data_IF_471901480588
#
_entry.id   IF_471901480588
#
_cell.length_a   1.000
_cell.length_b   1.000
_cell.length_c   1.000
_cell.angle_alpha   90.00
_cell.angle_beta   90.00
_cell.angle_gamma   90.00
#
_symmetry.space_group_name_H-M   'P 1'
#
loop_
_entity.id
_entity.type
_entity.pdbx_description
1 polymer ?
#
# COMPACT_ATOMS: atom_id res chain seq x y z
N UNK A 1 19.59 2.99 -27.53
CA UNK A 1 19.81 2.28 -25.95
C UNK A 1 18.02 1.39 -26.46
N UNK A 2 18.24 0.11 -25.86
CA UNK A 2 17.27 -0.87 -26.29
C UNK A 2 16.83 -1.30 -24.49
N UNK A 3 15.68 -1.26 -24.00
CA UNK A 3 14.94 -1.34 -23.44
C UNK A 3 14.00 -2.48 -23.49
N UNK A 4 14.00 -3.57 -22.63
CA UNK A 4 12.76 -4.51 -22.61
C UNK A 4 11.96 -5.17 -21.03
N UNK A 5 11.13 -4.27 -20.89
CA UNK A 5 9.91 -4.84 -19.52
C UNK A 5 9.09 -6.06 -20.14
N UNK A 6 9.34 -6.53 -18.29
CA UNK A 6 8.05 -7.87 -18.45
C UNK A 6 7.88 -7.32 -16.64
N UNK A 7 6.27 -7.47 -16.82
CA UNK A 7 5.75 -7.78 -15.41
C UNK A 7 4.86 -8.75 -15.64
N UNK A 8 4.55 -9.47 -14.81
CA UNK A 8 3.47 -10.79 -14.48
C UNK A 8 3.14 -10.42 -13.09
N UNK A 9 1.94 -10.70 -12.38
CA UNK A 9 1.76 -10.80 -11.13
C UNK A 9 0.25 -11.61 -11.20
N UNK A 10 0.07 -11.98 -10.07
CA UNK A 10 -1.34 -12.78 -9.58
C UNK A 10 -1.74 -12.18 -8.14
N UNK A 11 -2.99 -11.80 -7.94
CA UNK A 11 -3.37 -11.52 -6.76
C UNK A 11 -5.03 -12.25 -6.32
N UNK A 12 -5.02 -12.48 -5.54
CA UNK A 12 -6.52 -13.63 -4.77
C UNK A 12 -7.10 -12.74 -3.39
N UNK A 13 -8.01 -12.29 -3.47
CA UNK A 13 -8.94 -11.36 -2.98
C UNK A 13 -10.09 -12.42 -2.32
N UNK A 14 -10.68 -11.92 -0.86
CA UNK A 14 -11.35 -13.10 -0.50
C UNK A 14 -12.36 -11.87 0.46
N UNK A 15 -13.49 -11.75 0.63
CA UNK A 15 -14.60 -11.01 1.55
C UNK A 15 -15.61 -11.68 2.03
N UNK A 16 -15.88 -11.33 3.43
CA UNK A 16 -16.95 -11.54 4.25
C UNK A 16 -17.93 -10.40 4.47
N UNK A 17 -18.73 -9.68 3.63
CA UNK A 17 -19.34 -8.02 4.10
C UNK A 17 -20.64 -8.42 4.82
N UNK A 18 -20.78 -8.33 6.15
CA UNK A 18 -21.94 -8.43 6.93
C UNK A 18 -22.33 -7.10 7.87
N UNK A 19 -23.73 -6.13 7.34
CA UNK A 19 -23.23 -4.57 8.13
C UNK A 19 -23.98 -5.56 9.19
N UNK A 20 -25.07 -6.17 10.12
CA UNK A 20 -25.88 -6.53 10.34
C UNK A 20 -25.17 -6.55 12.40
N UNK A 21 -25.81 -5.62 12.96
CA UNK A 21 -25.28 -5.29 14.84
C UNK A 21 -24.49 -6.76 15.12
N UNK A 22 -23.50 -7.33 15.79
CA UNK A 22 -23.26 -8.33 16.35
C UNK A 22 -22.54 -9.40 15.47
N UNK A 23 -21.71 -8.67 13.72
CA UNK A 23 -21.39 -9.57 13.14
C UNK A 23 -19.94 -9.40 12.58
N UNK A 24 -19.43 -10.13 12.68
CA UNK A 24 -17.89 -10.09 11.79
C UNK A 24 -18.00 -10.42 10.53
N UNK A 25 -16.99 -9.19 10.26
CA UNK A 25 -16.99 -9.05 8.72
C UNK A 25 -15.40 -8.76 7.98
N UNK A 26 -14.42 -9.33 7.37
CA UNK A 26 -13.65 -9.48 7.49
C UNK A 26 -12.97 -8.76 5.64
N UNK A 27 -12.16 -8.57 5.50
CA UNK A 27 -11.80 -8.93 4.17
C UNK A 27 -9.89 -9.04 3.73
N UNK A 28 -9.55 -10.02 2.78
CA UNK A 28 -8.33 -10.29 3.04
C UNK A 28 -8.02 -10.46 1.34
N UNK A 29 -6.62 -9.40 0.99
CA UNK A 29 -5.81 -9.28 -0.29
C UNK A 29 -4.74 -9.72 -0.34
N UNK A 30 -4.43 -10.77 -1.37
CA UNK A 30 -2.80 -11.21 -1.42
C UNK A 30 -2.63 -10.91 -2.92
N UNK A 31 -1.39 -10.27 -3.27
CA UNK A 31 -1.13 -10.32 -4.54
C UNK A 31 0.82 -10.56 -4.82
N UNK A 32 0.98 -11.11 -5.93
CA UNK A 32 2.41 -11.42 -6.09
C UNK A 32 2.58 -10.67 -7.20
N UNK A 33 3.72 -10.37 -7.44
CA UNK A 33 4.19 -9.59 -8.97
C UNK A 33 5.73 -9.76 -9.14
N UNK A 34 6.22 -10.15 -10.14
CA UNK A 34 7.42 -10.28 -10.81
C UNK A 34 7.78 -9.62 -12.00
N UNK A 35 8.96 -8.76 -11.99
CA UNK A 35 9.70 -7.66 -12.66
C UNK A 35 10.26 -7.89 -13.26
N UNK A 36 11.00 -7.74 -14.39
CA UNK A 36 12.01 -8.36 -14.92
C UNK A 36 12.51 -7.02 -16.00
N UNK A 37 13.50 -6.09 -16.01
CA UNK A 37 13.85 -5.16 -16.61
C UNK A 37 14.95 -5.29 -17.36
N UNK A 38 15.87 -5.46 -18.79
CA UNK A 38 16.95 -5.36 -19.47
C UNK A 38 17.33 -4.15 -19.68
N UNK A 39 18.21 -3.12 -19.69
CA UNK A 39 18.28 -1.79 -20.31
C UNK A 39 19.79 -2.40 -20.95
N UNK A 40 19.88 -2.08 -22.52
CA UNK A 40 21.41 -2.14 -22.98
C UNK A 40 21.67 -0.60 -22.83
N UNK A 41 22.58 -0.14 -22.55
CA UNK A 41 23.37 1.14 -22.88
C UNK A 41 24.61 1.04 -23.61
N UNK A 42 24.61 2.72 -24.35
CA UNK A 42 25.72 2.49 -25.02
C UNK A 42 27.55 2.33 -24.80
N UNK A 43 27.30 1.42 -23.26
CA UNK A 43 28.96 1.06 -22.83
C UNK A 43 28.95 -0.43 -22.44
N UNK A 44 27.97 -1.08 -23.68
CA UNK A 44 28.19 -2.75 -23.09
C UNK A 44 27.83 -3.35 -21.31
N UNK A 45 27.31 -2.58 -20.65
CA UNK A 45 26.66 -2.79 -19.85
C UNK A 45 24.88 -3.26 -19.88
N UNK A 46 24.88 -4.60 -20.09
CA UNK A 46 23.59 -5.02 -19.44
C UNK A 46 23.46 -5.19 -18.11
N UNK A 47 22.26 -3.85 -18.00
CA UNK A 47 21.73 -3.88 -16.33
C UNK A 47 20.61 -4.74 -16.29
N UNK A 48 20.40 -5.83 -16.10
CA UNK A 48 19.35 -6.43 -15.47
C UNK A 48 18.96 -6.73 -14.13
N UNK A 49 17.54 -5.83 -14.10
CA UNK A 49 16.84 -5.47 -12.70
C UNK A 49 15.86 -6.51 -12.53
N UNK A 50 15.70 -7.55 -11.67
CA UNK A 50 14.58 -8.42 -11.18
C UNK A 50 13.96 -7.91 -9.76
N UNK A 51 12.88 -8.06 -9.53
CA UNK A 51 11.85 -7.36 -8.99
C UNK A 51 10.96 -8.29 -8.64
N UNK A 52 10.62 -8.71 -7.21
CA UNK A 52 9.79 -9.61 -6.72
C UNK A 52 9.18 -8.89 -5.44
N UNK A 53 7.51 -8.58 -5.70
CA UNK A 53 6.99 -8.20 -4.78
C UNK A 53 6.15 -8.53 -3.63
N UNK A 54 5.77 -9.22 -3.27
CA UNK A 54 4.64 -9.47 -1.96
C UNK A 54 3.75 -8.26 -1.05
N UNK A 55 2.41 -8.18 -1.86
CA UNK A 55 1.67 -7.43 -0.72
C UNK A 55 0.56 -8.46 -0.16
N UNK A 56 0.09 -8.73 1.16
CA UNK A 56 -0.64 -8.74 1.61
C UNK A 56 -1.57 -7.84 2.52
N UNK A 57 -2.96 -7.74 2.51
CA UNK A 57 -3.66 -6.68 3.02
C UNK A 57 -5.07 -7.56 3.81
N UNK A 58 -5.23 -7.44 4.91
CA UNK A 58 -6.30 -8.06 5.85
C UNK A 58 -6.96 -6.92 6.74
N UNK A 59 -7.59 -7.04 6.98
CA UNK A 59 -9.06 -6.44 8.20
C UNK A 59 -9.67 -7.31 8.75
N UNK A 60 -9.72 -7.50 9.78
CA UNK A 60 -11.20 -8.02 10.45
C UNK A 60 -12.20 -7.11 11.24
N UNK A 61 -13.00 -7.10 11.18
CA UNK A 61 -14.28 -6.39 11.79
C UNK A 61 -15.25 -6.79 12.67
N UNK A 62 -16.02 -6.18 13.24
CA UNK A 62 -17.31 -6.68 14.06
C UNK A 62 -18.17 -5.49 14.19
N UNK A 63 -18.92 -5.55 13.69
CA UNK A 63 -20.21 -4.33 13.79
C UNK A 63 -20.98 -4.52 15.49
N UNK A 64 -20.39 -3.26 16.32
CA UNK A 64 -20.88 -3.52 17.87
C UNK A 64 -22.90 -3.24 17.20
N UNK A 65 -22.95 -2.26 16.19
CA UNK A 65 -24.25 -1.65 15.81
C UNK A 65 -24.19 -1.80 14.28
N UNK A 66 -25.27 -1.24 13.55
CA UNK A 66 -25.37 -1.28 12.28
C UNK A 66 -24.92 -0.05 11.76
N UNK A 67 -24.49 0.91 12.80
CA UNK A 67 -23.82 1.76 12.44
C UNK A 67 -22.22 2.05 12.68
N UNK A 68 -21.97 1.04 13.82
CA UNK A 68 -20.56 1.42 14.31
C UNK A 68 -20.09 0.04 14.23
N UNK A 69 -18.55 -0.10 13.91
CA UNK A 69 -18.04 -0.83 14.04
C UNK A 69 -16.42 -0.96 14.15
N UNK A 70 -15.65 -1.77 14.83
CA UNK A 70 -14.08 -1.75 15.58
C UNK A 70 -13.88 -2.48 14.42
N UNK A 71 -12.35 -2.22 13.88
CA UNK A 71 -11.90 -3.17 12.91
C UNK A 71 -10.18 -2.83 13.35
N UNK A 72 -9.90 -4.14 12.91
CA UNK A 72 -8.37 -4.68 12.73
C UNK A 72 -7.57 -4.56 11.22
N UNK A 73 -7.33 -3.95 10.98
CA UNK A 73 -6.48 -3.96 9.65
C UNK A 73 -4.72 -4.37 9.95
N UNK A 74 -4.33 -5.40 9.04
CA UNK A 74 -2.48 -5.86 8.65
C UNK A 74 -2.33 -5.35 7.39
N UNK A 75 -1.23 -4.86 7.42
CA UNK A 75 -0.85 -5.11 5.98
C UNK A 75 0.59 -5.04 5.83
N UNK A 76 1.39 -5.82 5.30
CA UNK A 76 2.86 -6.43 4.61
C UNK A 76 2.82 -6.17 2.95
N UNK A 77 3.93 -5.44 2.68
CA UNK A 77 4.58 -5.38 1.44
C UNK A 77 6.27 -5.37 1.44
N UNK A 78 6.45 -6.72 0.59
CA UNK A 78 7.67 -7.19 0.69
C UNK A 78 7.89 -6.97 -0.87
N UNK A 79 9.40 -6.37 -0.99
CA UNK A 79 10.03 -6.50 -2.28
C UNK A 79 11.89 -6.81 -1.95
N UNK A 80 12.13 -8.08 -3.20
CA UNK A 80 13.25 -8.32 -3.34
C UNK A 80 13.68 -7.98 -4.88
N UNK A 81 14.95 -7.33 -4.48
CA UNK A 81 15.74 -6.60 -6.07
C UNK A 81 16.87 -7.78 -6.09
N UNK A 82 16.91 -7.48 -7.22
CA UNK A 82 18.23 -8.37 -7.51
C UNK A 82 19.24 -7.54 -9.28
N UNK A 83 20.17 -6.94 -8.90
CA UNK A 83 20.68 -6.19 -10.25
C UNK A 83 22.24 -6.79 -10.17
N UNK A 84 22.20 -7.21 -11.66
CA UNK A 84 23.10 -8.29 -12.52
C UNK A 84 24.09 -7.65 -12.71
N UNK A 85 24.06 -6.06 -12.59
CA UNK A 85 25.40 -5.21 -13.44
C UNK A 85 26.40 -5.69 -11.46
N UNK A 86 25.63 -5.73 -10.80
CA UNK A 86 26.81 -5.36 -9.76
C UNK A 86 26.74 -6.45 -8.46
N UNK A 87 26.27 -7.65 -8.96
CA UNK A 87 25.92 -8.71 -7.86
C UNK A 87 24.68 -8.72 -6.75
N UNK A 88 24.46 -7.30 -6.77
CA UNK A 88 23.68 -6.85 -5.61
C UNK A 88 22.02 -6.97 -5.47
N UNK A 89 21.67 -7.44 -4.32
CA UNK A 89 20.51 -7.93 -3.65
C UNK A 89 20.02 -7.33 -2.68
N UNK A 90 18.77 -6.44 -2.63
CA UNK A 90 18.19 -6.15 -1.41
C UNK A 90 16.78 -6.60 -0.99
N UNK A 91 16.77 -6.71 0.17
CA UNK A 91 15.30 -7.20 0.64
C UNK A 91 14.82 -6.00 1.60
N UNK A 92 13.57 -5.49 1.15
CA UNK A 92 12.76 -4.27 1.92
C UNK A 92 11.05 -4.89 2.13
N UNK A 93 11.17 -4.71 3.04
CA UNK A 93 9.52 -4.96 3.46
C UNK A 93 9.21 -3.95 4.67
N UNK A 94 7.64 -3.42 4.18
CA UNK A 94 7.11 -2.60 5.14
C UNK A 94 5.86 -3.59 5.95
N UNK A 95 5.71 -3.48 7.05
CA UNK A 95 4.95 -4.36 8.24
C UNK A 95 3.86 -2.97 8.94
N UNK A 96 2.36 -3.02 8.70
CA UNK A 96 1.87 -2.20 9.51
C UNK A 96 0.64 -2.98 10.10
N UNK A 97 -0.01 -2.84 11.13
CA UNK A 97 -0.98 -2.91 11.96
C UNK A 97 -2.04 -1.67 12.11
N UNK A 98 -3.75 -1.74 11.92
CA UNK A 98 -3.65 -0.46 11.99
C UNK A 98 -5.40 -0.61 12.61
N UNK A 99 -5.71 -0.43 13.67
CA UNK A 99 -6.78 -0.51 14.74
C UNK A 99 -7.48 0.76 14.18
N UNK A 100 -9.06 0.45 13.61
CA UNK A 100 -9.63 1.72 13.68
C UNK A 100 -11.12 1.33 13.87
N UNK A 101 -11.84 2.68 13.77
CA UNK A 101 -13.55 2.68 13.72
C UNK A 101 -14.14 3.14 12.78
N UNK A 102 -15.20 2.53 12.99
CA UNK A 102 -15.87 3.33 11.84
C UNK A 102 -17.17 3.72 12.12
N UNK A 103 -17.84 4.88 11.98
CA UNK A 103 -19.54 5.18 11.99
C UNK A 103 -19.98 5.43 10.63
N UNK A 104 -20.71 4.63 10.42
CA UNK A 104 -21.69 5.01 9.07
C UNK A 104 -23.03 5.23 9.15
N UNK A 105 -23.94 6.05 8.34
CA UNK A 105 -24.79 6.60 8.55
C UNK A 105 -25.61 6.72 6.91
N UNK A 106 -26.73 6.50 6.89
CA UNK A 106 -27.30 6.79 5.52
C UNK A 106 -26.62 7.81 4.69
N UNK A 107 -26.01 9.20 5.08
CA UNK A 107 -25.50 9.94 4.44
C UNK A 107 -24.16 10.46 4.77
N UNK A 108 -23.64 9.60 5.87
CA UNK A 108 -22.00 10.13 6.36
C UNK A 108 -21.13 8.60 6.48
N UNK A 109 -20.21 8.37 6.53
CA UNK A 109 -19.37 7.94 6.52
C UNK A 109 -17.73 8.41 7.82
N UNK A 110 -17.79 8.45 8.98
CA UNK A 110 -16.57 8.68 10.10
C UNK A 110 -15.98 7.92 10.10
N UNK A 111 -14.27 7.74 9.61
CA UNK A 111 -13.51 6.61 10.34
C UNK A 111 -12.37 7.20 11.02
N UNK A 112 -11.87 6.86 11.96
CA UNK A 112 -10.75 7.29 12.72
C UNK A 112 -9.46 5.87 13.83
N UNK A 113 -8.65 5.88 13.46
CA UNK A 113 -7.67 5.20 13.77
C UNK A 113 -6.57 5.44 13.93
N UNK A 114 -5.44 4.66 14.14
CA UNK A 114 -3.55 5.27 14.04
C UNK A 114 -3.27 3.14 13.26
N UNK A 115 -2.19 3.88 12.72
CA UNK A 115 -1.54 2.91 12.05
C UNK A 115 0.28 2.89 12.30
N UNK A 116 0.36 1.34 12.97
CA UNK A 116 1.66 1.63 13.43
C UNK A 116 2.35 0.73 12.22
N UNK A 117 3.19 1.31 12.07
CA UNK A 117 4.59 0.84 10.64
C UNK A 117 5.68 0.38 11.05
N UNK A 118 6.33 -0.62 10.56
CA UNK A 118 7.72 -0.63 10.30
C UNK A 118 8.27 -1.42 9.54
N UNK A 119 9.51 -0.02 8.89
CA UNK A 119 9.90 -0.17 7.49
C UNK A 119 11.18 -1.00 7.89
N UNK A 120 11.56 -1.93 7.04
CA UNK A 120 12.75 -3.02 7.26
C UNK A 120 13.49 -2.75 5.59
N UNK A 121 14.68 -2.33 5.41
CA UNK A 121 15.59 -2.04 4.56
C UNK A 121 16.91 -1.95 5.12
N UNK A 122 18.05 -1.48 4.12
CA UNK A 122 19.31 -1.37 4.16
C UNK A 122 19.47 -0.40 4.49
N UNK A 123 18.76 0.86 4.36
CA UNK A 123 19.20 2.06 5.00
C UNK A 123 18.48 2.35 6.39
N UNK A 124 18.46 1.00 6.77
CA UNK A 124 18.21 0.91 8.52
C UNK A 124 16.22 0.89 8.63
N UNK A 125 16.41 0.53 9.73
CA UNK A 125 15.03 0.33 10.05
C UNK A 125 14.19 1.51 10.55
N UNK A 126 12.93 1.53 10.23
CA UNK A 126 12.15 2.71 10.72
C UNK A 126 10.73 2.43 11.45
N UNK A 127 10.61 2.94 12.76
CA UNK A 127 9.10 2.74 13.26
C UNK A 127 8.40 4.31 13.52
N UNK A 128 7.37 4.02 13.15
CA UNK A 128 6.36 5.34 13.22
C UNK A 128 4.78 4.85 13.64
N UNK A 129 4.09 5.51 14.48
CA UNK A 129 2.87 5.51 14.60
C UNK A 129 1.81 7.15 13.96
N UNK A 130 1.20 6.87 13.10
CA UNK A 130 0.88 7.69 11.95
C UNK A 130 -0.73 7.39 12.57
N UNK A 131 -1.63 9.12 12.54
CA UNK A 131 -2.43 8.78 12.67
C UNK A 131 -3.38 8.80 11.62
N UNK A 132 -4.59 8.45 11.29
CA UNK A 132 -5.53 8.38 9.92
C UNK A 132 -7.23 8.68 10.40
N UNK A 133 -7.57 9.54 9.54
CA UNK A 133 -8.78 9.75 9.99
C UNK A 133 -9.39 10.14 8.30
N UNK A 134 -10.76 9.69 8.28
CA UNK A 134 -11.94 9.62 6.63
C UNK A 134 -12.94 10.03 7.12
N UNK A 135 -13.78 11.10 6.69
CA UNK A 135 -14.95 11.47 6.76
C UNK A 135 -14.97 11.93 5.57
N UNK A 136 -16.45 11.57 4.81
CA UNK A 136 -17.54 11.39 4.19
C UNK A 136 -19.01 11.76 4.11
N UNK A 137 -19.34 12.84 3.80
CA UNK A 137 -20.35 13.45 3.85
C UNK A 137 -21.43 14.05 2.49
N UNK A 138 -22.41 13.10 2.48
CA UNK A 138 -23.37 13.78 1.32
C UNK A 138 -24.57 14.28 1.77
N UNK A 139 -24.51 16.03 1.18
CA UNK A 139 -25.49 16.86 1.41
C UNK A 139 -26.67 16.77 0.57
N UNK A 140 -26.44 16.49 -0.55
CA UNK A 140 -27.85 16.48 -1.61
C UNK A 140 -27.16 15.11 -2.32
N UNK A 141 -28.47 14.19 -2.28
CA UNK A 141 -28.30 13.28 -2.81
C UNK A 141 -28.26 13.23 -4.42
N UNK A 142 -26.85 12.41 -4.89
CA UNK A 142 -27.20 11.95 -6.21
C UNK A 142 -26.05 13.35 -7.07
N UNK A 143 -25.76 14.67 -6.17
CA UNK A 143 -25.09 15.41 -7.01
C UNK A 143 -23.73 16.38 -6.18
N UNK A 144 -24.03 16.30 -4.54
CA UNK A 144 -22.96 16.71 -3.70
C UNK A 144 -22.74 16.06 -2.33
N UNK A 145 -21.31 15.79 -2.77
CA UNK A 145 -20.89 14.85 -1.29
C UNK A 145 -19.29 15.58 -0.97
N UNK A 146 -19.41 15.64 0.03
CA UNK A 146 -18.09 16.63 0.37
C UNK A 146 -16.96 15.42 1.49
N UNK A 147 -15.42 15.33 1.12
CA UNK A 147 -15.09 14.44 2.03
C UNK A 147 -13.86 15.16 2.28
N UNK A 148 -13.17 14.48 3.55
CA UNK A 148 -11.61 14.89 4.47
C UNK A 148 -10.94 13.65 4.66
N UNK A 149 -9.52 13.56 4.37
CA UNK A 149 -9.00 12.55 4.84
C UNK A 149 -7.77 12.93 5.39
N UNK A 150 -7.25 12.29 6.52
CA UNK A 150 -5.93 12.28 6.76
C UNK A 150 -5.44 11.04 7.45
N UNK A 151 -4.19 10.88 6.39
CA UNK A 151 -3.42 9.76 6.91
C UNK A 151 -1.58 9.62 7.16
N UNK A 152 -0.99 8.79 7.59
CA UNK A 152 0.10 8.87 7.38
C UNK A 152 0.78 7.63 7.69
N UNK A 153 1.78 7.22 6.38
CA UNK A 153 2.45 5.01 6.39
C UNK A 153 4.64 5.61 6.28
N UNK A 154 4.48 4.51 6.08
CA UNK A 154 5.68 3.97 5.41
C UNK A 154 5.59 4.11 3.86
N UNK A 155 6.16 4.25 3.30
CA UNK A 155 5.91 3.58 1.59
C UNK A 155 6.89 3.26 1.09
N UNK A 156 6.82 1.91 0.91
CA UNK A 156 7.90 1.06 -0.01
C UNK A 156 7.87 1.34 -1.33
N UNK A 157 8.87 1.89 -2.19
CA UNK A 157 8.86 2.02 -3.47
C UNK A 157 9.79 1.36 -4.17
N UNK A 158 8.98 0.66 -5.11
CA UNK A 158 9.40 -0.25 -5.51
C UNK A 158 10.12 -0.05 -7.37
N UNK A 159 10.53 -0.73 -7.47
CA UNK A 159 11.18 -0.56 -8.83
C UNK A 159 10.31 -0.59 -10.19
N UNK A 160 9.44 -1.28 -10.10
CA UNK A 160 7.72 -1.23 -10.64
C UNK A 160 7.11 -0.55 -10.56
N UNK A 161 7.42 -0.14 -9.29
CA UNK A 161 6.25 1.65 -9.07
C UNK A 161 6.72 2.99 -9.93
N UNK A 162 8.18 2.90 -9.95
CA UNK A 162 8.72 3.91 -10.70
C UNK A 162 8.69 3.59 -11.65
N UNK A 163 8.90 2.61 -12.36
CA UNK A 163 8.68 2.42 -13.81
C UNK A 163 7.45 2.61 -14.58
N UNK A 164 6.31 2.61 -13.67
CA UNK A 164 4.79 2.82 -14.26
C UNK A 164 4.59 4.41 -14.02
N UNK A 165 5.70 5.42 -13.34
CA UNK A 165 5.65 6.65 -13.47
C UNK A 165 6.72 7.20 -14.44
N UNK A 166 7.91 6.46 -14.55
CA UNK A 166 8.61 7.27 -15.26
C UNK A 166 9.60 6.15 -16.18
N UNK A 167 9.30 5.47 -16.86
CA UNK A 167 9.70 4.08 -18.08
C UNK A 167 11.43 4.54 -18.12
N UNK A 168 11.76 5.14 -17.82
CA UNK A 168 13.52 5.76 -17.92
C UNK A 168 14.38 6.05 -16.81
N UNK A 169 13.56 5.37 -15.48
CA UNK A 169 13.94 5.62 -13.85
C UNK A 169 15.36 5.14 -14.37
N UNK A 170 16.34 5.26 -13.68
CA UNK A 170 17.46 4.79 -13.50
C UNK A 170 17.11 3.67 -11.49
N UNK A 171 17.36 2.38 -11.92
CA UNK A 171 17.23 1.75 -10.56
C UNK A 171 17.51 1.91 -9.56
N UNK A 172 18.84 2.88 -8.85
CA UNK A 172 20.26 3.30 -8.59
C UNK A 172 19.38 3.92 -7.44
N UNK A 173 18.33 4.54 -7.54
CA UNK A 173 17.33 5.72 -6.99
C UNK A 173 15.91 5.53 -6.41
N UNK A 174 16.12 4.15 -5.79
CA UNK A 174 14.96 3.70 -4.74
C UNK A 174 15.36 4.10 -3.47
N UNK A 175 14.69 4.68 -3.01
CA UNK A 175 14.54 5.32 -1.98
C UNK A 175 13.17 4.89 -0.91
N UNK A 176 13.23 4.69 -0.31
CA UNK A 176 11.53 4.56 0.88
C UNK A 176 10.99 5.49 1.32
N UNK A 177 10.17 5.83 1.17
CA UNK A 177 9.38 7.05 1.99
C UNK A 177 8.43 6.75 3.36
N UNK A 178 8.65 7.75 4.03
CA UNK A 178 8.11 8.11 5.37
C UNK A 178 7.40 9.22 4.69
N UNK A 179 5.52 9.28 4.98
CA UNK A 179 4.88 10.24 4.24
C UNK A 179 4.18 10.01 5.84
N UNK A 180 4.79 11.41 6.70
CA UNK A 180 4.42 11.26 8.24
C UNK A 180 2.66 11.86 8.27
N UNK A 181 2.12 12.53 7.25
CA UNK A 181 0.84 13.68 6.98
C UNK A 181 0.70 13.48 5.66
N UNK A 182 -0.49 13.17 5.15
CA UNK A 182 -1.09 12.98 3.59
C UNK A 182 -2.71 13.58 3.70
N UNK A 183 -3.08 14.42 3.44
CA UNK A 183 -4.48 15.56 4.31
C UNK A 183 -4.84 15.68 2.26
N UNK A 184 -6.32 15.13 2.56
CA UNK A 184 -7.25 15.40 1.67
C UNK A 184 -8.34 15.99 1.76
N UNK A 185 -8.55 16.95 0.69
CA UNK A 185 -10.21 17.34 0.95
C UNK A 185 -10.91 17.61 -0.56
N UNK A 186 -11.95 17.42 -0.82
CA UNK A 186 -13.25 18.27 -2.04
C UNK A 186 -14.99 17.57 -1.53
#
# INVERSE_FOLDING_TARGET
DYQNYYNAGVAIETYALNGAAGSWHYHWKSGYNHAKNNITGAHDSLSLIRENILDIDAVAGYNLTEKFSINLGAATRFASDRWTSDGVSSSRAVVSIFPHVILAGERYKVGAGLRAGYLLGPDGNRFGIFPWFNAHLTIAQDWLSIYAGMQGYHGLNTYQDRMTENPWVFANQMYDATVPWDVQAG
#
